data_IF_789447083221
#
_entry.id   IF_789447083221
#
_cell.length_a   1.000
_cell.length_b   1.000
_cell.length_c   1.000
_cell.angle_alpha   90.00
_cell.angle_beta   90.00
_cell.angle_gamma   90.00
#
_symmetry.space_group_name_H-M   'P 1'
#
loop_
_entity.id
_entity.type
_entity.pdbx_description
1 polymer ?
#
# COMPACT_ATOMS: atom_id res chain seq x y z
N UNK A 1 -11.21 12.57 0.35
CA UNK A 1 -10.70 11.76 1.11
C UNK A 1 -11.62 10.65 2.26
N UNK A 2 -12.22 9.13 1.77
CA UNK A 2 -12.99 8.99 2.89
C UNK A 2 -11.87 9.09 4.37
N UNK A 3 -12.99 9.48 5.50
CA UNK A 3 -11.91 9.47 6.25
C UNK A 3 -12.57 7.83 7.54
N UNK A 4 -11.70 7.19 8.03
CA UNK A 4 -11.61 6.21 8.60
C UNK A 4 -12.65 6.90 9.94
N UNK A 5 -13.43 6.15 10.74
CA UNK A 5 -14.31 6.87 11.40
C UNK A 5 -13.80 7.00 12.83
N UNK A 6 -13.46 7.73 13.81
CA UNK A 6 -12.73 8.14 14.62
C UNK A 6 -12.47 7.04 16.21
N UNK A 7 -13.07 6.32 16.23
CA UNK A 7 -13.48 5.06 17.57
C UNK A 7 -12.19 4.39 16.38
N UNK A 8 -11.74 4.18 15.06
CA UNK A 8 -11.34 2.93 14.65
C UNK A 8 -9.18 3.08 14.98
N UNK A 9 -9.19 4.94 14.90
CA UNK A 9 -8.33 4.83 15.04
C UNK A 9 -7.45 4.68 16.50
N UNK A 10 -6.40 4.28 16.70
CA UNK A 10 -5.74 3.95 17.80
C UNK A 10 -4.80 4.81 18.22
N UNK A 11 -5.11 5.12 18.84
CA UNK A 11 -4.53 6.23 20.00
C UNK A 11 -3.19 5.21 21.52
N UNK A 12 -2.27 5.81 21.70
CA UNK A 12 -1.38 5.42 22.62
C UNK A 12 -1.75 5.85 23.58
N UNK A 13 -2.60 6.40 23.83
CA UNK A 13 -3.44 6.83 25.20
C UNK A 13 -4.51 6.46 25.67
N UNK A 14 -5.35 5.96 24.70
CA UNK A 14 -6.77 4.90 25.00
C UNK A 14 -6.19 3.91 25.38
N UNK A 15 -7.51 3.10 26.53
CA UNK A 15 -7.60 1.94 26.77
C UNK A 15 -7.47 0.87 25.42
N UNK A 16 -7.14 -0.33 25.23
CA UNK A 16 -7.44 -0.93 24.01
C UNK A 16 -8.65 -1.84 24.23
N UNK A 17 -9.12 -0.62 22.82
CA UNK A 17 -10.67 -1.19 22.13
C UNK A 17 -10.68 -2.93 21.10
N UNK A 18 -9.38 -2.66 20.95
CA UNK A 18 -9.01 -3.87 20.10
C UNK A 18 -9.58 -3.87 18.64
N UNK A 19 -9.67 -2.44 18.29
CA UNK A 19 -10.18 -2.74 16.68
C UNK A 19 -9.91 -3.04 15.53
N UNK A 20 -10.48 -3.54 14.67
CA UNK A 20 -10.01 -4.11 13.74
C UNK A 20 -8.64 -3.51 12.77
N UNK A 21 -7.71 -4.32 12.43
CA UNK A 21 -6.32 -3.68 11.68
C UNK A 21 -6.98 -3.33 10.40
N UNK A 22 -6.93 -1.83 10.28
CA UNK A 22 -7.50 -1.46 8.95
C UNK A 22 -5.92 -0.26 8.23
N UNK A 23 -6.34 -0.69 7.06
CA UNK A 23 -4.50 -0.09 6.11
C UNK A 23 -5.47 0.96 5.29
N UNK A 24 -4.58 1.92 5.34
CA UNK A 24 -4.78 2.65 4.12
C UNK A 24 -3.27 3.25 3.55
N UNK A 25 -4.15 3.11 2.06
CA UNK A 25 -3.39 3.22 0.52
C UNK A 25 -4.18 3.06 -0.87
N UNK A 26 -3.58 2.25 -1.61
CA UNK A 26 -4.37 2.33 -3.15
C UNK A 26 -4.36 0.67 -2.83
N UNK A 27 -5.28 0.41 -3.24
CA UNK A 27 -5.69 -0.84 -3.96
C UNK A 27 -4.99 -1.07 -5.92
N UNK A 28 -4.48 -2.28 -5.70
CA UNK A 28 -3.89 -2.53 -7.23
C UNK A 28 -4.05 -3.77 -7.39
N UNK A 29 -3.58 -4.17 -9.06
CA UNK A 29 -3.61 -5.33 -9.60
C UNK A 29 -2.52 -5.55 -9.74
N UNK A 30 -2.39 -7.12 -9.47
CA UNK A 30 -1.09 -7.83 -9.49
C UNK A 30 -0.47 -7.17 -10.96
N UNK A 31 -0.77 -7.70 -12.07
CA UNK A 31 -0.55 -6.96 -13.38
C UNK A 31 0.52 -5.62 -12.93
N UNK A 32 -0.47 -5.10 -12.46
CA UNK A 32 0.05 -3.15 -12.19
C UNK A 32 1.65 -3.60 -11.82
N UNK A 33 1.59 -3.76 -10.73
CA UNK A 33 3.18 -4.61 -9.70
C UNK A 33 3.97 -4.96 -10.54
N UNK A 34 3.72 -6.03 -11.65
CA UNK A 34 4.08 -6.78 -12.45
C UNK A 34 4.99 -5.92 -13.48
N UNK A 35 4.31 -5.72 -14.01
CA UNK A 35 4.56 -5.00 -15.48
C UNK A 35 5.81 -3.71 -14.79
N UNK A 36 5.23 -2.82 -13.75
CA UNK A 36 6.16 -1.88 -13.13
C UNK A 36 7.44 -2.65 -12.93
N UNK A 37 7.38 -3.52 -11.94
CA UNK A 37 8.68 -4.02 -11.96
C UNK A 37 9.55 -4.30 -12.61
N UNK A 38 9.20 -5.02 -14.41
CA UNK A 38 9.74 -5.84 -14.90
C UNK A 38 10.33 -4.37 -15.96
N UNK A 39 9.25 -2.74 -16.17
CA UNK A 39 9.66 -1.75 -17.03
C UNK A 39 10.50 -0.91 -16.30
N UNK A 40 10.53 -1.31 -15.02
CA UNK A 40 11.85 -0.71 -14.45
C UNK A 40 13.00 -1.37 -14.35
N UNK A 41 13.24 -2.67 -14.37
CA UNK A 41 14.12 -3.77 -14.33
C UNK A 41 14.72 -3.70 -13.06
N UNK A 42 13.67 -3.94 -11.98
CA UNK A 42 14.17 -4.06 -10.54
C UNK A 42 14.04 -5.69 -10.38
N UNK A 43 14.19 -6.47 -11.27
CA UNK A 43 13.98 -7.83 -10.77
C UNK A 43 14.52 -8.68 -12.70
N UNK A 44 15.52 -9.71 -12.57
CA UNK A 44 16.12 -10.62 -13.90
C UNK A 44 14.97 -10.56 -14.94
N UNK A 45 15.24 -10.50 -16.10
CA UNK A 45 14.15 -10.76 -16.75
C UNK A 45 13.44 -12.12 -17.21
N UNK A 46 14.32 -13.39 -16.78
CA UNK A 46 14.28 -14.27 -16.55
C UNK A 46 12.96 -14.99 -15.94
N UNK A 47 12.77 -13.87 -15.13
CA UNK A 47 11.59 -14.40 -13.79
C UNK A 47 10.27 -14.04 -14.13
N UNK A 48 10.11 -13.46 -15.24
CA UNK A 48 8.96 -13.43 -16.18
C UNK A 48 8.22 -14.53 -17.19
N UNK A 49 7.03 -14.94 -16.01
CA UNK A 49 6.44 -16.07 -15.92
C UNK A 49 6.28 -17.05 -14.98
N UNK A 50 7.06 -16.89 -13.99
CA UNK A 50 7.56 -18.07 -13.09
C UNK A 50 6.91 -17.10 -11.64
N UNK A 51 5.45 -18.20 -11.31
CA UNK A 51 4.95 -17.93 -10.36
C UNK A 51 5.35 -17.81 -8.91
N UNK A 52 6.34 -18.70 -9.06
CA UNK A 52 7.62 -18.87 -7.99
C UNK A 52 8.01 -17.67 -7.31
N UNK A 53 8.13 -16.66 -8.33
CA UNK A 53 8.94 -15.68 -8.22
C UNK A 53 7.58 -14.18 -7.72
N UNK A 54 6.77 -14.61 -8.35
CA UNK A 54 5.87 -13.26 -8.44
C UNK A 54 5.68 -12.46 -7.05
N UNK A 55 5.80 -13.27 -5.64
CA UNK A 55 5.64 -11.76 -4.47
C UNK A 55 6.89 -11.49 -4.56
N UNK A 56 8.04 -11.70 -5.07
CA UNK A 56 9.48 -11.16 -4.62
C UNK A 56 9.04 -9.62 -5.71
N UNK A 57 8.37 -10.41 -7.19
CA UNK A 57 8.37 -9.05 -8.13
C UNK A 57 7.45 -8.35 -7.40
N UNK A 58 6.35 -8.54 -7.09
CA UNK A 58 6.02 -7.03 -6.03
C UNK A 58 6.65 -6.87 -5.10
N UNK A 59 7.17 -7.28 -4.11
CA UNK A 59 8.09 -6.63 -3.23
C UNK A 59 8.80 -5.83 -3.40
N UNK A 60 9.74 -5.94 -4.87
CA UNK A 60 10.70 -5.59 -5.50
C UNK A 60 10.13 -3.86 -5.94
N UNK A 61 8.68 -4.45 -6.80
CA UNK A 61 8.07 -2.32 -7.09
C UNK A 61 7.99 -1.58 -5.95
N UNK A 62 6.82 -2.55 -4.88
CA UNK A 62 6.77 -1.96 -3.53
C UNK A 62 8.25 -0.86 -3.12
N UNK A 63 9.42 -1.99 -2.93
CA UNK A 63 10.28 -1.18 -2.60
C UNK A 63 11.12 -0.20 -3.25
N UNK A 64 10.54 -0.30 -4.40
CA UNK A 64 11.10 1.04 -5.26
C UNK A 64 10.27 1.89 -5.12
N UNK A 65 9.04 2.14 -5.10
CA UNK A 65 7.95 2.75 -4.72
C UNK A 65 8.44 3.62 -4.05
N UNK A 66 8.65 3.09 -2.16
CA UNK A 66 8.93 3.74 -0.90
C UNK A 66 10.41 4.50 -1.44
N UNK A 67 11.20 4.40 -1.68
CA UNK A 67 12.52 4.81 -2.35
C UNK A 67 12.27 6.42 -3.32
N UNK A 68 11.44 5.94 -3.83
CA UNK A 68 10.91 7.23 -4.78
C UNK A 68 9.64 8.06 -4.05
N UNK A 69 9.31 7.20 -3.03
CA UNK A 69 8.59 8.34 -2.11
C UNK A 69 8.70 9.12 -1.12
N UNK A 70 10.16 8.44 -0.89
CA UNK A 70 11.00 8.88 0.76
C UNK A 70 10.18 8.56 1.62
N UNK A 71 9.59 7.29 1.71
CA UNK A 71 8.33 7.06 3.17
C UNK A 71 8.42 5.52 2.77
N UNK A 72 7.97 5.23 3.56
CA UNK A 72 7.56 3.65 4.25
C UNK A 72 6.50 2.82 3.65
N UNK A 73 6.29 2.45 2.58
CA UNK A 73 5.81 1.63 1.66
C UNK A 73 5.41 0.00 2.09
N UNK A 74 4.36 -0.37 1.98
CA UNK A 74 4.14 -1.73 2.15
C UNK A 74 2.62 -3.00 1.46
N UNK A 75 2.74 -3.99 1.08
CA UNK A 75 2.25 -4.77 0.02
C UNK A 75 1.58 -5.22 1.06
N UNK A 76 0.29 -5.39 0.86
CA UNK A 76 -1.25 -5.99 2.17
C UNK A 76 -2.45 -6.68 1.10
N UNK A 77 -2.23 -7.63 1.38
CA UNK A 77 -4.06 -8.46 0.78
C UNK A 77 -5.80 -7.48 1.21
N UNK A 78 -5.98 -6.65 0.57
CA UNK A 78 -6.94 -6.23 1.07
C UNK A 78 -8.35 -6.84 0.90
N UNK A 79 -8.99 -7.36 2.01
CA UNK A 79 -10.10 -8.12 1.81
C UNK A 79 -11.39 -7.70 1.58
N UNK A 80 -12.27 -8.43 0.83
CA UNK A 80 -13.45 -7.85 0.27
C UNK A 80 -13.72 -7.05 -1.02
N UNK A 81 -12.33 -7.15 -1.64
CA UNK A 81 -12.50 -6.28 -2.79
C UNK A 81 -11.85 -6.38 -4.03
N UNK A 82 -12.20 -6.23 -5.24
CA UNK A 82 -11.79 -6.61 -6.74
C UNK A 82 -9.95 -6.26 -6.47
N UNK A 83 -9.48 -5.86 -5.72
CA UNK A 83 -8.07 -5.82 -5.84
C UNK A 83 -7.57 -7.16 -5.26
N UNK A 84 -6.05 -7.51 -6.06
CA UNK A 84 -5.22 -8.23 -5.83
C UNK A 84 -4.38 -8.31 -4.59
N UNK A 85 -4.35 -6.86 -4.57
CA UNK A 85 -3.18 -6.09 -3.69
C UNK A 85 -3.57 -4.61 -2.93
N UNK A 86 -2.70 -4.44 -2.17
CA UNK A 86 -2.90 -2.63 -1.57
C UNK A 86 -1.39 -2.36 -1.70
N UNK A 87 -0.83 -1.29 -2.06
CA UNK A 87 0.48 -0.35 -2.03
C UNK A 87 -0.39 0.13 -0.62
N UNK A 88 0.15 0.04 0.81
CA UNK A 88 -0.05 0.76 2.08
C UNK A 88 0.76 1.43 2.45
N UNK A 89 0.43 2.80 2.77
CA UNK A 89 1.54 3.50 3.84
C UNK A 89 1.71 3.17 5.41
N UNK A 90 0.56 2.93 5.92
CA UNK A 90 -0.13 2.93 7.50
C UNK A 90 -0.95 2.06 7.79
N UNK A 91 -1.06 2.00 8.92
CA UNK A 91 -2.47 1.07 9.81
C UNK A 91 -3.07 2.39 10.75
N UNK A 92 -4.49 1.95 11.01
CA UNK A 92 -5.27 2.33 11.94
C UNK A 92 -4.38 2.68 13.42
N UNK A 93 -3.11 2.44 13.75
CA UNK A 93 -2.53 1.67 14.82
C UNK A 93 -0.79 2.42 14.59
N UNK A 94 -0.46 2.92 13.78
CA UNK A 94 0.93 3.58 13.47
C UNK A 94 0.44 4.83 12.96
N UNK A 95 -0.65 5.09 12.53
CA UNK A 95 -0.82 6.45 11.43
C UNK A 95 -0.43 7.57 11.85
N UNK A 96 -0.56 7.77 13.08
CA UNK A 96 0.10 9.01 13.88
C UNK A 96 1.31 9.02 14.15
N UNK A 97 2.10 7.93 13.81
CA UNK A 97 3.74 7.64 13.59
C UNK A 97 3.88 8.59 12.01
N UNK A 98 3.10 7.96 11.39
CA UNK A 98 3.50 7.82 10.08
C UNK A 98 3.41 9.55 9.31
N UNK A 99 2.39 10.18 9.99
CA UNK A 99 1.21 11.32 9.34
C UNK A 99 2.41 11.80 8.99
N UNK A 100 1.61 12.39 7.45
CA UNK A 100 2.59 13.38 6.72
C UNK A 100 1.15 14.65 6.75
N UNK A 101 2.25 16.26 6.07
CA UNK A 101 1.08 16.74 6.09
C UNK A 101 0.49 16.44 4.72
N UNK A 102 -0.79 17.31 4.47
CA UNK A 102 -1.96 16.26 3.65
C UNK A 102 -1.22 16.21 2.04
N UNK A 103 -0.91 17.36 1.80
CA UNK A 103 -0.28 17.75 0.95
C UNK A 103 1.42 16.89 0.28
N UNK A 104 2.31 16.17 1.57
CA UNK A 104 3.14 15.14 0.99
C UNK A 104 2.33 14.14 0.81
N UNK A 105 1.48 13.69 1.66
CA UNK A 105 0.18 12.29 1.77
C UNK A 105 0.22 12.19 0.06
N UNK A 106 -0.53 13.79 -0.61
CA UNK A 106 -1.26 13.47 -1.37
C UNK A 106 0.16 13.33 -2.95
N UNK A 107 1.07 14.01 -2.63
CA UNK A 107 2.33 14.09 -3.45
C UNK A 107 2.86 12.14 -3.50
N UNK A 108 2.77 12.01 -2.32
CA UNK A 108 2.98 10.54 -2.14
C UNK A 108 2.01 9.60 -3.01
N UNK A 109 0.62 9.91 -2.87
CA UNK A 109 -0.08 8.92 -4.05
C UNK A 109 -0.01 8.79 -5.10
N UNK A 110 0.52 10.32 -5.68
CA UNK A 110 0.25 10.86 -7.07
C UNK A 110 1.40 9.87 -7.70
N UNK A 111 2.38 9.64 -6.94
CA UNK A 111 3.68 8.76 -7.42
C UNK A 111 3.51 7.37 -7.62
N UNK A 112 2.21 7.03 -6.38
CA UNK A 112 1.97 5.66 -6.93
C UNK A 112 1.23 5.19 -8.08
N UNK A 113 0.06 6.34 -7.92
CA UNK A 113 -0.67 6.39 -8.99
C UNK A 113 -0.32 6.36 -10.78
N UNK A 114 0.73 7.32 -10.73
CA UNK A 114 1.72 7.38 -11.71
C UNK A 114 2.54 6.18 -12.29
N UNK A 115 3.05 5.97 -11.29
CA UNK A 115 4.30 4.73 -11.66
C UNK A 115 3.16 3.32 -12.06
N UNK A 116 2.56 3.00 -11.01
CA UNK A 116 1.91 2.05 -11.28
C UNK A 116 0.20 2.34 -12.73
N UNK A 117 0.24 3.65 -13.50
CA UNK A 117 -0.80 3.74 -14.04
C UNK A 117 -2.60 3.34 -13.16
N UNK A 118 -2.34 3.64 -11.85
CA UNK A 118 -3.67 3.31 -11.07
C UNK A 118 -4.45 4.55 -11.39
N UNK A 119 -5.67 4.84 -11.02
CA UNK A 119 -6.23 6.19 -10.89
C UNK A 119 -7.30 6.24 -10.06
N UNK A 120 -7.20 4.97 -9.05
CA UNK A 120 -8.51 5.31 -7.35
C UNK A 120 -7.92 5.89 -6.66
N UNK A 121 -8.65 6.00 -5.92
CA UNK A 121 -8.52 7.05 -4.83
C UNK A 121 -8.04 6.25 -3.72
N UNK A 122 -6.31 6.77 -2.79
CA UNK A 122 -6.51 6.38 -1.86
C UNK A 122 -7.74 6.23 -0.69
N UNK A 123 -7.77 5.18 0.05
CA UNK A 123 -8.77 4.95 0.91
C UNK A 123 -8.65 3.44 2.05
N UNK A 124 -9.30 3.77 2.99
CA UNK A 124 -9.00 2.18 4.00
C UNK A 124 -9.73 0.81 3.82
N UNK A 125 -8.62 0.35 3.90
CA UNK A 125 -9.01 -1.20 3.61
C UNK A 125 -8.96 -2.33 4.94
N UNK A 126 -9.77 -3.28 5.03
CA UNK A 126 -9.37 -4.62 6.22
C UNK A 126 -8.34 -5.23 4.81
N UNK A 127 -6.87 -5.26 6.33
CA UNK A 127 -6.36 -6.14 5.99
C UNK A 127 -6.39 -7.64 6.11
N UNK A 128 -5.63 -8.79 5.58
CA UNK A 128 -5.94 -10.06 5.48
C UNK A 128 -5.27 -10.55 7.18
N UNK A 129 -4.68 -10.06 7.71
CA UNK A 129 -3.86 -9.96 8.86
C UNK A 129 -5.05 -9.50 9.88
N UNK A 130 -5.23 -10.61 11.30
CA UNK A 130 -5.99 -10.17 12.47
C UNK A 130 -4.90 -9.11 13.50
#
# INVERSE_FOLDING_TARGET
MEQLPAEDFVYPQKPHCNPPRMHFGLGVKAQSLYEYAFKRRLVPAEWRGDEDCEYIVFQAAVKELDRLCGTKLYLEFPLGTDYDWMVARFTNYIWYYEELEPEEEEEVMDIIRRELGVHDSPRWYHGSRP
#
